data_IF_938633233806
#
_entry.id   IF_938633233806
#
_cell.length_a   1.000
_cell.length_b   1.000
_cell.length_c   1.000
_cell.angle_alpha   90.00
_cell.angle_beta   90.00
_cell.angle_gamma   90.00
#
_symmetry.space_group_name_H-M   'P 1'
#
loop_
_entity.id
_entity.type
_entity.pdbx_description
1 polymer ?
#
# COMPACT_ATOMS: atom_id res chain seq x y z
N UNK A 1 15.82 21.54 2.91
CA UNK A 1 16.42 19.69 2.36
C UNK A 1 14.95 18.99 1.52
N UNK A 2 15.07 18.57 0.80
CA UNK A 2 13.84 18.35 -0.12
C UNK A 2 14.10 16.88 -0.58
N UNK A 3 13.92 16.23 -0.32
CA UNK A 3 14.33 14.22 -0.64
C UNK A 3 12.72 14.16 -0.90
N UNK A 4 12.39 13.94 -2.13
CA UNK A 4 11.17 12.86 -2.62
C UNK A 4 11.80 11.59 -2.94
N UNK A 5 11.91 11.23 -1.69
CA UNK A 5 12.53 9.49 -1.45
C UNK A 5 13.94 8.98 -2.26
N UNK A 6 15.09 9.23 -2.02
CA UNK A 6 15.86 8.65 -2.90
C UNK A 6 16.11 7.10 -2.95
N UNK A 7 17.01 6.50 -2.98
CA UNK A 7 17.49 5.03 -3.02
C UNK A 7 17.14 4.51 -1.45
N UNK A 8 16.02 3.62 -1.39
CA UNK A 8 15.58 3.03 -0.37
C UNK A 8 15.76 1.77 0.22
N UNK A 9 16.75 1.89 1.21
CA UNK A 9 16.72 0.30 1.87
C UNK A 9 15.66 -0.58 1.90
N UNK A 10 16.68 -1.99 1.56
CA UNK A 10 15.70 -3.58 1.27
C UNK A 10 14.57 -3.45 2.79
N UNK A 11 15.04 -2.83 4.08
CA UNK A 11 14.25 -3.53 4.95
C UNK A 11 13.19 -2.20 5.27
N UNK A 12 13.36 -1.21 4.81
CA UNK A 12 12.32 -0.23 4.57
C UNK A 12 11.48 -0.67 3.44
N UNK A 13 11.80 -1.11 2.42
CA UNK A 13 11.25 -1.76 1.58
C UNK A 13 10.08 -2.50 1.78
N UNK A 14 10.64 -3.55 2.75
CA UNK A 14 9.94 -4.42 2.98
C UNK A 14 8.90 -4.18 3.90
N UNK A 15 9.19 -2.98 5.05
CA UNK A 15 8.57 -2.68 6.01
C UNK A 15 7.22 -2.14 4.84
N UNK A 16 7.17 -1.21 3.68
CA UNK A 16 6.33 -0.85 3.46
C UNK A 16 5.81 -1.73 2.18
N UNK A 17 6.19 -3.02 2.09
CA UNK A 17 5.59 -3.33 0.75
C UNK A 17 4.73 -4.73 2.05
N UNK A 18 5.34 -4.83 3.71
CA UNK A 18 3.96 -5.50 4.50
C UNK A 18 2.78 -4.33 4.78
N UNK A 19 2.87 -3.52 5.03
CA UNK A 19 1.78 -2.42 4.94
C UNK A 19 0.98 -2.36 3.87
N UNK A 20 1.53 -2.37 2.71
CA UNK A 20 0.79 -2.22 1.42
C UNK A 20 0.06 -3.93 1.53
N UNK A 21 0.52 -4.93 1.40
CA UNK A 21 0.39 -6.22 1.35
C UNK A 21 -0.99 -6.38 2.02
N UNK A 22 -0.92 -6.36 3.38
CA UNK A 22 -1.93 -6.52 4.55
C UNK A 22 -3.20 -5.58 4.57
N UNK A 23 -2.99 -4.32 4.36
CA UNK A 23 -3.92 -2.97 3.57
C UNK A 23 -4.75 -4.52 2.68
N UNK A 24 -3.98 -4.52 1.75
CA UNK A 24 -4.65 -4.86 0.07
C UNK A 24 -5.36 -6.58 0.20
N UNK A 25 -4.81 -7.37 1.43
CA UNK A 25 -5.53 -8.46 1.61
C UNK A 25 -6.34 -8.28 2.71
N UNK A 26 -6.74 -7.45 3.47
CA UNK A 26 -7.74 -7.03 4.39
C UNK A 26 -8.75 -6.56 3.94
N UNK A 27 -8.84 -5.65 3.17
CA UNK A 27 -9.78 -4.53 2.35
C UNK A 27 -10.59 -5.85 1.44
N UNK A 28 -10.45 -7.24 0.90
CA UNK A 28 -10.79 -8.10 -0.03
C UNK A 28 -12.20 -7.86 0.66
N UNK A 29 -13.46 -7.93 -0.02
CA UNK A 29 -14.97 -8.20 -0.04
C UNK A 29 -15.89 -9.49 -0.28
N UNK A 30 -15.11 -9.77 -1.36
CA UNK A 30 -16.04 -10.99 -2.13
C UNK A 30 -15.51 -12.72 -1.10
N UNK A 31 -14.84 -12.55 -0.18
CA UNK A 31 -14.06 -13.75 0.57
C UNK A 31 -15.57 -14.07 1.54
N UNK A 32 -15.65 -15.50 1.78
CA UNK A 32 -15.98 -15.99 3.12
C UNK A 32 -15.07 -16.19 4.17
N UNK A 33 -15.31 -15.56 5.05
CA UNK A 33 -16.14 -14.35 5.40
C UNK A 33 -16.00 -13.32 5.16
N UNK A 34 -16.87 -12.21 4.84
CA UNK A 34 -16.06 -10.91 4.02
C UNK A 34 -15.03 -10.61 5.06
N UNK A 35 -14.41 -10.22 4.52
CA UNK A 35 -13.53 -8.82 5.33
C UNK A 35 -14.02 -7.70 5.22
N UNK A 36 -12.70 -6.41 5.11
CA UNK A 36 -14.05 -4.68 4.87
C UNK A 36 -14.73 -4.55 4.02
N UNK A 37 -14.36 -4.63 2.50
CA UNK A 37 -15.60 -4.93 1.63
C UNK A 37 -14.64 -3.39 0.65
N UNK A 38 -13.72 -2.97 1.17
CA UNK A 38 -13.08 -2.03 0.35
C UNK A 38 -12.37 -2.13 -1.25
N UNK A 39 -12.04 -3.57 -1.66
CA UNK A 39 -12.24 -3.76 -2.72
C UNK A 39 -13.13 -5.10 -3.03
N UNK A 40 -13.89 -4.96 -4.53
CA UNK A 40 -14.42 -6.40 -4.88
C UNK A 40 -14.16 -7.10 -5.57
N UNK A 41 -13.25 -8.02 -4.55
CA UNK A 41 -12.32 -8.97 -5.11
C UNK A 41 -12.30 -10.17 -3.70
N UNK A 42 -11.97 -11.43 -3.93
CA UNK A 42 -11.60 -12.60 -3.26
C UNK A 42 -10.70 -13.65 -3.97
N UNK A 43 -9.73 -13.08 -3.83
CA UNK A 43 -8.28 -13.37 -4.37
C UNK A 43 -6.81 -14.33 -3.12
N UNK A 44 -7.63 -13.71 -2.09
CA UNK A 44 -6.76 -15.14 -1.09
C UNK A 44 -8.03 -15.70 -0.68
N UNK A 45 -9.21 -16.08 -1.33
CA UNK A 45 -10.30 -16.95 -0.97
C UNK A 45 -10.07 -18.49 -1.75
N UNK A 46 -10.27 -19.40 -1.25
CA UNK A 46 -9.84 -21.47 -1.36
C UNK A 46 -10.64 -21.42 -2.97
N UNK A 47 -11.94 -20.66 -2.51
CA UNK A 47 -13.44 -20.86 -3.76
C UNK A 47 -12.98 -19.91 -4.84
N UNK A 48 -12.20 -18.97 -4.48
CA UNK A 48 -11.82 -17.44 -4.90
C UNK A 48 -11.02 -17.44 -5.97
N UNK A 49 -9.53 -16.39 -5.65
CA UNK A 49 -8.15 -16.85 -6.11
C UNK A 49 -7.15 -18.14 -6.39
N UNK A 50 -7.33 -18.27 -4.48
CA UNK A 50 -6.33 -18.66 -4.33
C UNK A 50 -6.23 -20.71 -5.14
N UNK A 51 -7.03 -21.19 -5.53
CA UNK A 51 -7.07 -22.53 -6.65
C UNK A 51 -6.47 -22.27 -7.54
N UNK A 52 -7.09 -21.11 -8.39
CA UNK A 52 -6.76 -20.57 -9.83
C UNK A 52 -4.80 -19.99 -9.48
N UNK A 53 -4.50 -19.46 -9.02
CA UNK A 53 -3.30 -19.33 -8.37
C UNK A 53 -2.35 -20.48 -8.20
N UNK A 54 -2.78 -21.43 -7.98
CA UNK A 54 -2.05 -22.71 -6.98
C UNK A 54 -1.71 -23.39 -8.37
N UNK A 55 -2.98 -23.41 -9.42
CA UNK A 55 -2.34 -24.06 -10.33
C UNK A 55 -1.72 -23.67 -11.22
N UNK A 56 -1.72 -22.41 -11.75
CA UNK A 56 -1.04 -21.09 -12.59
C UNK A 56 -0.02 -20.73 -12.44
N UNK A 57 0.63 -20.93 -11.10
CA UNK A 57 2.02 -20.42 -10.91
C UNK A 57 2.09 -21.45 -8.73
N UNK A 58 2.03 -22.82 -9.41
CA UNK A 58 2.28 -23.51 -7.72
C UNK A 58 3.54 -23.33 -7.11
N UNK A 59 4.57 -22.55 -7.37
CA UNK A 59 5.47 -22.41 -6.51
C UNK A 59 5.45 -21.04 -6.30
N UNK A 60 4.62 -20.21 -6.60
CA UNK A 60 4.73 -18.38 -6.23
C UNK A 60 3.37 -18.11 -5.92
N UNK A 61 2.22 -18.90 -5.83
CA UNK A 61 0.89 -18.95 -5.89
C UNK A 61 0.43 -17.95 -4.48
N UNK A 62 0.93 -18.12 -3.63
CA UNK A 62 0.84 -17.45 -2.26
C UNK A 62 1.43 -15.77 -2.71
N UNK A 63 2.87 -15.57 -2.85
CA UNK A 63 2.88 -14.08 -3.67
C UNK A 63 1.79 -13.44 -4.89
N UNK A 64 1.37 -14.58 -5.93
CA UNK A 64 0.82 -14.09 -6.66
C UNK A 64 -1.00 -13.43 -6.11
N UNK A 65 -1.37 -14.40 -4.93
CA UNK A 65 -2.55 -13.65 -4.20
C UNK A 65 -2.07 -12.39 -3.78
N UNK A 66 -1.13 -11.96 -2.67
CA UNK A 66 -0.76 -11.08 -2.05
C UNK A 66 -0.69 -9.56 -3.05
N UNK A 67 0.26 -10.09 -4.39
CA UNK A 67 0.30 -9.06 -5.22
C UNK A 67 -1.03 -8.91 -6.53
N UNK A 68 -1.64 -9.54 -6.18
CA UNK A 68 -3.15 -9.18 -7.18
C UNK A 68 -3.82 -8.55 -6.24
N UNK A 69 -4.06 -8.57 -4.86
CA UNK A 69 -4.66 -7.83 -4.04
C UNK A 69 -4.28 -6.68 -3.57
N UNK A 70 -2.85 -6.52 -3.72
CA UNK A 70 -2.43 -5.09 -4.04
C UNK A 70 -2.76 -4.09 -5.10
N UNK A 71 -2.55 -4.79 -6.03
CA UNK A 71 -3.34 -4.60 -7.41
C UNK A 71 -4.83 -3.66 -7.18
N UNK A 72 -5.38 -4.56 -6.86
CA UNK A 72 -6.98 -4.17 -6.47
C UNK A 72 -7.22 -2.97 -5.54
N UNK A 73 -6.04 -3.25 -4.21
CA UNK A 73 -6.13 -1.97 -3.76
C UNK A 73 -5.53 -0.59 -4.32
N UNK A 74 -4.52 -0.99 -5.08
CA UNK A 74 -3.47 0.18 -6.10
C UNK A 74 -4.93 0.84 -6.81
N UNK A 75 -5.76 -0.21 -7.74
CA UNK A 75 -6.86 0.15 -8.86
C UNK A 75 -8.26 1.33 -8.01
N UNK A 76 -8.33 0.73 -6.76
CA UNK A 76 -9.44 1.73 -5.60
C UNK A 76 -8.76 2.95 -5.50
N UNK A 77 -7.72 2.87 -4.69
CA UNK A 77 -6.50 4.27 -4.69
C UNK A 77 -6.60 5.01 -5.04
N UNK A 78 -6.35 4.49 -6.73
CA UNK A 78 -6.27 5.86 -7.90
C UNK A 78 -7.64 5.90 -8.50
N UNK A 79 -8.46 5.41 -8.20
CA UNK A 79 -9.97 5.66 -9.08
C UNK A 79 -10.10 6.74 -7.57
N UNK A 80 -9.94 6.43 -6.48
CA UNK A 80 -10.56 7.14 -5.31
C UNK A 80 -9.77 8.96 -5.52
N UNK A 81 -8.17 8.90 -5.52
CA UNK A 81 -7.48 9.92 -6.15
C UNK A 81 -7.87 10.81 -7.34
N UNK A 82 -8.20 10.10 -8.19
CA UNK A 82 -8.46 10.83 -9.85
C UNK A 82 -9.86 11.56 -9.62
N UNK A 83 -10.44 11.63 -8.31
CA UNK A 83 -11.81 12.49 -8.13
C UNK A 83 -11.17 13.75 -7.52
N UNK A 84 -9.59 14.00 -7.12
CA UNK A 84 -9.08 14.93 -6.95
C UNK A 84 -8.83 16.08 -7.99
N UNK A 85 -9.09 17.33 -8.01
CA UNK A 85 -8.74 18.28 -9.09
C UNK A 85 -6.72 18.09 -9.17
N UNK A 86 -6.42 17.49 -7.99
CA UNK A 86 -4.41 18.15 -7.97
C UNK A 86 -4.09 16.39 -7.93
N UNK A 87 -4.70 15.70 -7.99
CA UNK A 87 -4.65 13.83 -8.24
C UNK A 87 -3.09 13.94 -7.65
N UNK A 88 -2.27 14.28 -8.91
CA UNK A 88 -1.01 14.15 -8.85
C UNK A 88 -0.37 14.62 -7.85
N UNK A 89 -0.35 15.57 -7.02
CA UNK A 89 -0.26 16.17 -5.63
C UNK A 89 -0.59 15.24 -4.66
N UNK A 90 -0.98 14.35 -4.75
CA UNK A 90 -1.45 13.51 -3.83
C UNK A 90 -0.97 12.32 -3.22
N UNK A 91 -0.15 12.00 -2.19
CA UNK A 91 0.25 10.93 -1.75
C UNK A 91 -0.33 9.64 -1.08
N UNK A 92 -0.18 8.41 -1.57
CA UNK A 92 -1.24 7.67 -0.83
C UNK A 92 -0.68 6.34 -0.43
N UNK A 93 -0.64 5.29 0.49
CA UNK A 93 -0.09 4.03 0.56
C UNK A 93 0.05 3.60 -0.56
N UNK A 94 -0.74 3.79 -1.80
CA UNK A 94 -0.29 3.06 -2.65
C UNK A 94 0.31 3.66 -4.42
N UNK A 95 0.26 5.17 -3.79
CA UNK A 95 1.58 6.52 -5.01
C UNK A 95 2.13 7.18 -3.49
N UNK A 96 3.38 7.08 -4.05
CA UNK A 96 4.50 7.60 -2.76
C UNK A 96 5.08 8.98 -4.08
N UNK A 97 5.38 7.89 -5.41
CA UNK A 97 6.09 8.45 -6.57
C UNK A 97 6.63 7.67 -7.26
N UNK A 98 6.86 8.37 -8.44
CA UNK A 98 7.82 7.46 -9.46
C UNK A 98 8.86 6.31 -9.09
N UNK A 99 9.54 6.90 -8.03
CA UNK A 99 11.13 6.51 -7.75
C UNK A 99 11.39 5.40 -6.74
N UNK A 100 10.12 5.60 -5.21
CA UNK A 100 9.71 4.90 -4.65
C UNK A 100 8.89 3.45 -5.20
N UNK A 101 7.90 3.62 -5.73
CA UNK A 101 7.12 2.91 -6.44
C UNK A 101 7.70 1.90 -7.13
N UNK A 102 8.87 2.57 -8.11
CA UNK A 102 9.44 1.40 -8.65
C UNK A 102 10.67 0.16 -8.10
N UNK A 103 10.87 1.23 -6.88
CA UNK A 103 12.02 -0.04 -5.80
C UNK A 103 11.02 -0.59 -5.33
N UNK A 104 9.93 -0.57 -4.87
CA UNK A 104 8.58 -1.48 -4.63
C UNK A 104 8.41 -2.69 -4.89
N UNK A 105 8.14 -2.28 -6.57
CA UNK A 105 8.05 -3.08 -7.69
C UNK A 105 8.82 -4.15 -7.51
N UNK A 106 10.29 -3.68 -8.01
CA UNK A 106 11.26 -4.49 -8.24
C UNK A 106 11.49 -5.34 -6.90
N UNK A 107 11.19 -4.47 -5.65
CA UNK A 107 11.42 -5.12 -4.52
C UNK A 107 10.33 -6.82 -4.26
N UNK A 108 9.09 -6.78 -4.52
CA UNK A 108 8.50 -7.33 -4.79
C UNK A 108 8.65 -8.42 -6.03
N UNK A 109 8.73 -8.05 -7.02
CA UNK A 109 9.83 -8.65 -7.80
C UNK A 109 11.08 -9.62 -7.37
N UNK A 110 11.89 -9.15 -6.70
CA UNK A 110 12.71 -10.29 -6.16
C UNK A 110 12.32 -11.02 -5.10
N UNK A 111 11.38 -10.31 -4.25
CA UNK A 111 10.81 -11.76 -3.54
C UNK A 111 10.17 -12.99 -3.97
N UNK A 112 9.49 -12.30 -4.94
CA UNK A 112 8.85 -13.41 -6.45
C UNK A 112 9.75 -14.89 -6.14
N UNK A 113 10.62 -14.41 -7.04
CA UNK A 113 11.81 -14.97 -7.43
C UNK A 113 12.94 -15.59 -6.60
N UNK A 114 12.71 -15.68 -5.67
CA UNK A 114 13.58 -16.31 -4.30
C UNK A 114 12.63 -17.12 -3.58
N UNK A 115 11.58 -17.08 -4.11
CA UNK A 115 10.71 -18.49 -3.89
C UNK A 115 10.63 -18.81 -2.41
N UNK A 116 10.60 -17.57 -0.99
CA UNK A 116 10.33 -17.80 -0.03
C UNK A 116 9.09 -17.92 0.24
N UNK A 117 8.46 -18.38 1.14
CA UNK A 117 7.09 -17.90 1.35
C UNK A 117 7.31 -16.85 1.98
N UNK A 118 5.94 -16.34 1.35
CA UNK A 118 5.69 -14.70 2.08
C UNK A 118 5.82 -14.58 3.57
N UNK A 119 5.53 -15.11 4.31
CA UNK A 119 5.33 -14.78 5.72
C UNK A 119 7.41 -15.37 6.70
N UNK A 120 7.76 -15.89 5.50
CA UNK A 120 9.38 -15.80 5.68
C UNK A 120 9.92 -15.02 5.68
N UNK A 121 9.59 -14.05 4.50
CA UNK A 121 10.85 -13.45 3.64
C UNK A 121 10.32 -11.74 3.95
N UNK A 122 8.59 -12.05 4.86
CA UNK A 122 7.96 -10.67 5.41
C UNK A 122 7.37 -10.87 6.55
N UNK A 123 8.50 -11.20 7.95
CA UNK A 123 7.62 -11.83 8.88
C UNK A 123 6.39 -11.27 9.53
N UNK A 124 6.65 -9.67 9.21
CA UNK A 124 5.09 -8.74 9.58
C UNK A 124 3.88 -8.89 9.16
N UNK A 125 3.78 -9.85 7.85
CA UNK A 125 3.00 -10.28 7.55
C UNK A 125 2.28 -11.51 8.62
N UNK A 126 2.42 -11.66 9.23
CA UNK A 126 1.93 -13.00 9.93
C UNK A 126 1.14 -12.63 11.13
N UNK A 127 1.10 -11.43 11.28
CA UNK A 127 0.23 -11.17 12.28
C UNK A 127 -1.27 -10.65 11.57
N UNK A 128 -1.15 -10.91 10.71
CA UNK A 128 -2.97 -10.44 9.91
C UNK A 128 -3.37 -11.28 8.67
N UNK A 129 -2.28 -11.73 8.46
CA UNK A 129 -2.87 -12.48 7.35
C UNK A 129 -3.21 -14.23 7.22
N UNK A 130 -2.49 -14.74 8.43
CA UNK A 130 -2.89 -16.26 8.74
C UNK A 130 -4.95 -16.67 9.15
N UNK A 131 -5.28 -15.63 9.63
CA UNK A 131 -6.95 -15.52 9.72
C UNK A 131 -7.13 -14.20 9.38
N UNK A 132 -8.01 -13.97 8.66
CA UNK A 132 -9.19 -12.96 8.82
C UNK A 132 -9.70 -12.53 10.20
N UNK A 133 -9.32 -11.63 11.28
CA UNK A 133 -10.22 -11.10 12.51
C UNK A 133 -10.67 -8.96 12.55
N UNK A 134 -11.62 -8.86 12.07
CA UNK A 134 -11.85 -7.64 12.29
C UNK A 134 -11.20 -6.54 13.29
N UNK A 135 -11.42 -6.97 14.55
CA UNK A 135 -11.09 -6.36 15.82
C UNK A 135 -9.31 -6.36 15.65
N UNK A 136 -8.62 -7.44 15.60
CA UNK A 136 -7.56 -8.17 15.57
C UNK A 136 -6.76 -7.19 14.72
N UNK A 137 -6.99 -6.88 13.14
CA UNK A 137 -6.77 -5.99 12.58
C UNK A 137 -7.14 -4.68 12.87
N UNK A 138 -8.36 -4.05 13.61
CA UNK A 138 -8.61 -2.81 14.15
C UNK A 138 -7.27 -2.37 15.20
N UNK A 139 -7.20 -3.23 16.12
CA UNK A 139 -5.87 -3.27 16.88
C UNK A 139 -4.67 -3.19 16.10
N UNK A 140 -4.31 -4.08 15.58
CA UNK A 140 -2.93 -4.19 14.48
C UNK A 140 -2.78 -2.16 13.84
N UNK A 141 -4.62 -1.77 13.47
CA UNK A 141 -3.68 -0.24 12.82
C UNK A 141 -3.79 0.37 13.66
N UNK A 142 -4.59 0.45 15.32
CA UNK A 142 -4.02 1.67 16.33
C UNK A 142 -2.45 1.37 16.89
N UNK A 143 -2.22 0.04 16.90
CA UNK A 143 -1.12 -0.18 16.93
C UNK A 143 0.25 0.30 15.72
N UNK A 144 0.12 0.79 15.01
CA UNK A 144 1.33 1.90 13.92
C UNK A 144 0.97 3.46 14.22
N UNK A 145 0.12 3.62 15.29
CA UNK A 145 0.07 4.92 15.96
C UNK A 145 -1.08 5.74 15.58
N UNK A 146 -0.90 6.82 15.83
CA UNK A 146 -2.04 8.17 15.66
C UNK A 146 -1.86 8.75 14.55
N UNK A 147 -2.94 9.18 13.79
CA UNK A 147 -2.81 9.95 12.71
C UNK A 147 -3.62 11.21 12.92
N UNK A 148 -3.32 12.44 12.31
CA UNK A 148 -4.18 13.63 12.78
C UNK A 148 -4.94 13.39 11.13
N UNK A 149 -6.37 13.30 10.84
CA UNK A 149 -6.75 13.57 9.59
C UNK A 149 -7.76 14.85 9.96
N UNK A 150 -8.37 15.60 8.66
CA UNK A 150 -9.17 16.19 8.27
C UNK A 150 -10.26 16.05 6.78
N UNK A 151 -11.30 15.70 7.33
CA UNK A 151 -12.23 15.32 5.95
C UNK A 151 -11.81 16.47 4.94
N UNK A 152 -12.16 15.25 3.75
CA UNK A 152 -11.73 16.16 2.17
C UNK A 152 -12.87 14.94 1.27
N UNK A 153 -12.89 15.76 -0.12
CA UNK A 153 -13.68 15.20 -1.29
C UNK A 153 -13.42 13.97 -1.47
N UNK A 154 -12.30 13.43 -0.97
CA UNK A 154 -12.22 12.02 -1.74
C UNK A 154 -11.59 11.30 -0.37
N UNK A 155 -12.20 11.27 0.96
CA UNK A 155 -11.71 10.47 2.03
C UNK A 155 -11.14 11.54 3.49
N UNK A 156 -10.05 10.88 3.96
CA UNK A 156 -9.48 11.51 5.29
C UNK A 156 -8.09 11.90 4.86
N UNK A 157 -7.77 13.48 4.52
CA UNK A 157 -6.49 13.82 4.43
C UNK A 157 -5.68 14.11 5.89
N UNK A 158 -4.88 13.55 5.56
CA UNK A 158 -3.52 13.56 6.55
C UNK A 158 -3.13 15.19 6.91
N UNK A 159 -3.15 15.90 8.18
CA UNK A 159 -2.81 17.18 8.34
C UNK A 159 -1.16 17.62 7.77
N UNK A 160 -0.99 18.04 7.80
CA UNK A 160 0.73 19.08 7.76
C UNK A 160 1.22 18.27 6.12
N UNK A 161 2.63 18.33 6.46
CA UNK A 161 3.62 17.68 4.84
C UNK A 161 3.97 16.48 5.91
N UNK A 162 3.96 15.62 4.65
CA UNK A 162 4.35 14.12 4.99
C UNK A 162 6.25 14.06 5.53
N UNK A 163 6.04 12.96 5.87
CA UNK A 163 7.33 12.84 6.74
C UNK A 163 8.51 12.44 5.21
N UNK A 164 10.14 12.87 5.45
CA UNK A 164 11.05 12.15 5.10
C UNK A 164 11.66 10.95 4.76
N UNK A 165 10.76 10.24 6.00
CA UNK A 165 10.86 9.09 5.99
C UNK A 165 9.87 8.14 5.18
N UNK A 166 10.34 7.35 4.26
CA UNK A 166 8.97 6.51 3.60
C UNK A 166 8.35 5.74 4.44
N UNK A 167 8.57 4.83 5.52
CA UNK A 167 8.52 4.24 6.39
C UNK A 167 7.28 4.94 7.30
N UNK A 168 8.29 6.32 7.64
CA UNK A 168 7.14 7.24 8.50
C UNK A 168 5.88 7.18 8.38
N UNK A 169 6.28 7.89 6.73
CA UNK A 169 4.88 8.04 5.74
C UNK A 169 4.28 6.90 5.59
N UNK A 170 4.29 5.59 5.14
CA UNK A 170 3.32 4.54 5.17
C UNK A 170 2.43 4.51 6.20
N UNK A 171 3.97 4.46 7.18
CA UNK A 171 2.91 4.01 8.67
C UNK A 171 1.86 5.23 8.72
N UNK A 172 1.86 6.49 8.79
CA UNK A 172 1.04 7.07 9.03
C UNK A 172 -0.60 6.90 8.21
N UNK A 173 -0.13 6.83 6.77
CA UNK A 173 -1.08 6.55 5.94
C UNK A 173 -2.08 5.34 6.47
N UNK A 174 -1.27 4.32 6.99
CA UNK A 174 -1.98 3.37 7.50
C UNK A 174 -3.08 3.59 8.60
N UNK A 175 -2.05 3.90 9.54
CA UNK A 175 -2.66 4.41 10.64
C UNK A 175 -4.24 5.23 10.78
N UNK A 176 -3.92 6.38 9.71
CA UNK A 176 -4.95 7.09 9.23
C UNK A 176 -6.47 6.01 8.51
N UNK A 177 -5.96 4.95 8.44
CA UNK A 177 -7.20 4.13 8.33
C UNK A 177 -8.48 3.86 8.87
N UNK A 178 -7.88 3.85 10.58
CA UNK A 178 -8.51 3.98 11.56
C UNK A 178 -9.43 5.47 11.98
N UNK A 179 -10.56 5.12 12.32
CA UNK A 179 -11.34 4.35 12.51
C UNK A 179 -11.84 3.51 11.47
N UNK A 180 -12.08 2.29 11.00
CA UNK A 180 -12.66 1.70 10.28
C UNK A 180 -13.85 1.59 9.85
N UNK A 181 -14.19 2.00 8.15
CA UNK A 181 -14.86 2.39 7.63
C UNK A 181 -15.79 1.32 6.60
N UNK A 182 -17.15 1.53 6.18
CA UNK A 182 -17.29 0.38 4.79
C UNK A 182 -16.89 0.98 3.61
N UNK A 183 -16.45 1.68 3.46
CA UNK A 183 -15.56 2.31 2.33
C UNK A 183 -14.42 2.18 2.40
N UNK A 184 -13.52 2.48 1.16
CA UNK A 184 -11.95 2.61 1.75
C UNK A 184 -11.88 4.42 2.10
N UNK A 185 -11.07 4.88 3.21
CA UNK A 185 -11.27 6.09 3.38
C UNK A 185 -10.40 6.43 2.66
N UNK A 186 -9.50 5.82 1.76
CA UNK A 186 -8.48 7.01 0.96
C UNK A 186 -7.43 8.05 1.73
N UNK A 187 -6.75 7.12 2.67
CA UNK A 187 -6.02 8.27 3.52
C UNK A 187 -4.79 9.04 2.38
N UNK A 188 -4.29 10.01 2.45
CA UNK A 188 -3.49 10.64 1.63
C UNK A 188 -2.86 12.47 2.59
N UNK A 189 -1.94 12.43 1.77
CA UNK A 189 -1.32 13.50 1.90
C UNK A 189 -1.68 14.35 0.61
N UNK A 190 -1.82 15.74 0.48
CA UNK A 190 -1.72 16.67 -0.15
C UNK A 190 0.21 17.45 -0.23
N UNK A 191 1.00 17.46 -1.26
CA UNK A 191 2.27 18.14 -1.22
C UNK A 191 1.70 19.36 -1.31
N UNK A 192 2.78 20.04 -0.24
CA UNK A 192 3.52 21.34 -0.50
C UNK A 192 3.84 21.54 -2.37
N UNK A 193 3.70 23.02 -2.51
CA UNK A 193 4.22 23.30 -3.62
C UNK A 193 6.03 23.25 -3.75
N UNK A 194 6.24 23.53 -2.79
CA UNK A 194 8.05 22.84 -2.65
C UNK A 194 8.38 21.78 -2.48
N UNK A 195 7.60 21.17 -1.67
CA UNK A 195 7.53 19.04 -2.25
C UNK A 195 7.18 18.45 -3.63
N UNK A 196 6.21 19.04 -4.38
CA UNK A 196 5.70 18.98 -5.66
C UNK A 196 7.08 19.32 -6.71
N UNK A 197 7.46 20.69 -6.51
CA UNK A 197 8.68 21.06 -7.34
C UNK A 197 9.90 20.35 -7.16
N UNK A 198 10.38 19.39 -6.08
CA UNK A 198 11.46 18.64 -6.03
C UNK A 198 10.87 17.32 -6.07
N UNK A 199 10.01 17.25 -6.08
CA UNK A 199 9.30 15.42 -6.58
C UNK A 199 9.81 15.56 -8.44
N UNK A 200 9.51 16.65 -8.98
CA UNK A 200 9.23 16.75 -10.76
C UNK A 200 10.70 16.90 -10.96
N UNK A 201 11.90 17.76 -9.87
CA UNK A 201 12.86 17.79 -10.65
C UNK A 201 14.01 16.54 -10.41
N UNK A 202 13.07 15.47 -8.97
CA UNK A 202 13.88 14.77 -9.27
C UNK A 202 13.36 13.12 -10.38
N UNK A 203 12.46 13.31 -10.75
CA UNK A 203 12.17 12.55 -12.13
C UNK A 203 12.54 12.81 -13.12
N UNK A 204 12.53 14.58 -13.61
CA UNK A 204 13.17 14.98 -14.57
C UNK A 204 14.69 14.48 -14.57
N UNK A 205 15.80 14.55 -13.28
CA UNK A 205 16.93 13.72 -13.39
C UNK A 205 17.12 12.47 -13.99
N UNK A 206 16.00 11.86 -13.40
CA UNK A 206 16.00 10.60 -13.63
C UNK A 206 15.29 9.92 -15.22
N UNK A 207 14.74 10.45 -15.69
CA UNK A 207 14.68 10.62 -17.21
C UNK A 207 15.46 10.56 -18.34
N UNK A 208 16.31 11.93 -17.64
CA UNK A 208 17.87 12.60 -18.61
C UNK A 208 18.80 11.23 -17.70
N UNK A 209 19.25 10.66 -17.30
CA UNK A 209 20.08 9.16 -16.57
C UNK A 209 19.79 8.22 -17.65
N UNK A 210 18.62 7.87 -18.25
CA UNK A 210 17.72 6.57 -18.82
C UNK A 210 18.07 6.60 -20.27
N UNK A 211 17.98 8.09 -20.80
CA UNK A 211 18.39 8.52 -22.43
C UNK A 211 19.28 8.37 -22.59
#
# INVERSE_FOLDING_TARGET
MVAVFGVVSKPALDRILTLQLIVGWAGEGRTDPPRLGWWRTALGDEFGGDDLFRRLTPRTWRWAVLEAARAAARKVDALARARAADADELISLYRFGFHLDEQLDDRLAEHKRATADPVDALPGLAAVIARWDREAFAAWLAGQGAATVAPSSIGRRLTGDPPDDPVATAVALVAALAPLDDAYPAPHWKLSPQRQAARDAARATSEKARA
#
